data_IF_356801989476
#
_entry.id   IF_356801989476
#
_cell.length_a   1.000
_cell.length_b   1.000
_cell.length_c   1.000
_cell.angle_alpha   90.00
_cell.angle_beta   90.00
_cell.angle_gamma   90.00
#
_symmetry.space_group_name_H-M   'P 1'
#
loop_
_entity.id
_entity.type
_entity.pdbx_description
1 polymer ?
#
# COMPACT_ATOMS: atom_id res chain seq x y z
N UNK A 1 -12.15 -12.52 -0.14
CA UNK A 1 -10.94 -12.69 0.24
C UNK A 1 -10.76 -12.00 -0.56
N UNK A 2 -10.18 -10.38 -0.41
CA UNK A 2 -10.24 -9.19 -1.28
C UNK A 2 -9.38 -8.44 -0.68
N UNK A 3 -8.32 -8.78 0.36
CA UNK A 3 -6.99 -8.04 0.53
C UNK A 3 -5.96 -8.49 -0.68
N UNK A 4 -5.90 -9.66 -1.50
CA UNK A 4 -4.74 -10.17 -2.44
C UNK A 4 -5.70 -10.40 -3.60
N UNK A 5 -4.84 -9.67 -4.28
CA UNK A 5 -4.66 -9.87 -6.18
C UNK A 5 -3.46 -10.20 -7.32
N UNK A 6 -3.21 -11.21 -7.42
CA UNK A 6 -2.00 -11.32 -8.39
C UNK A 6 -0.82 -10.59 -7.36
N UNK A 7 -0.24 -11.10 -6.55
CA UNK A 7 0.76 -10.82 -5.72
C UNK A 7 0.63 -9.76 -5.07
N UNK A 8 -0.32 -8.80 -4.96
CA UNK A 8 -0.45 -7.72 -4.45
C UNK A 8 -1.53 -7.64 -3.23
N UNK A 9 -1.43 -6.86 -2.20
CA UNK A 9 -1.86 -7.01 -1.09
C UNK A 9 -2.44 -5.29 -0.76
N UNK A 10 -3.19 -5.03 -0.10
CA UNK A 10 -3.42 -3.80 0.45
C UNK A 10 -4.12 -4.25 1.67
N UNK A 11 -3.90 -3.65 2.80
CA UNK A 11 -4.88 -4.01 4.31
C UNK A 11 -4.33 -2.99 5.02
N UNK A 12 -5.52 -2.61 5.91
CA UNK A 12 -5.40 -1.26 7.00
C UNK A 12 -5.22 -1.71 8.28
N UNK A 13 -3.98 -0.48 8.96
CA UNK A 13 -2.88 -0.66 9.94
C UNK A 13 -3.55 0.40 11.09
N UNK A 14 -4.12 -0.11 12.46
CA UNK A 14 -4.30 0.74 13.16
C UNK A 14 -3.19 0.72 14.27
N UNK A 15 -2.81 1.73 14.64
CA UNK A 15 -1.42 1.65 15.57
C UNK A 15 -0.18 0.76 15.08
N UNK A 16 -0.11 0.22 13.83
CA UNK A 16 1.17 0.00 13.11
C UNK A 16 0.15 -1.66 13.34
N UNK A 17 -0.39 -2.20 13.94
CA UNK A 17 -1.17 -3.40 13.83
C UNK A 17 -2.42 -3.98 12.66
N UNK A 18 -2.10 -5.14 11.74
CA UNK A 18 -3.17 -5.14 10.40
C UNK A 18 -4.06 -5.39 10.98
N UNK A 19 -5.58 -4.88 10.78
CA UNK A 19 -6.79 -5.03 11.18
C UNK A 19 -7.52 -5.76 9.92
N UNK A 20 -8.10 -7.30 10.33
CA UNK A 20 -8.23 -8.29 9.25
C UNK A 20 -9.30 -8.09 8.76
N UNK A 21 -9.73 -8.30 7.34
CA UNK A 21 -11.03 -7.91 6.86
C UNK A 21 -11.64 -8.86 6.83
N UNK A 22 -13.34 -9.16 6.96
CA UNK A 22 -14.58 -9.99 6.93
C UNK A 22 -14.26 -10.81 5.90
N UNK A 23 -15.07 -12.21 5.57
CA UNK A 23 -15.47 -12.43 4.34
C UNK A 23 -15.83 -11.54 2.84
N UNK A 24 -16.06 -10.52 3.17
CA UNK A 24 -16.94 -9.75 2.57
C UNK A 24 -16.09 -8.08 1.96
N UNK A 25 -14.62 -8.49 2.63
CA UNK A 25 -13.92 -6.87 2.84
C UNK A 25 -14.11 -6.28 3.20
N UNK A 26 -15.10 -6.42 4.27
CA UNK A 26 -15.26 -5.65 5.39
C UNK A 26 -14.03 -5.45 6.35
N UNK A 27 -13.73 -4.00 6.70
CA UNK A 27 -12.83 -3.61 7.88
C UNK A 27 -13.72 -2.84 8.40
N UNK A 28 -13.55 -3.56 9.99
CA UNK A 28 -14.48 -2.61 11.02
C UNK A 28 -13.46 -2.09 12.05
N UNK A 29 -13.91 -1.03 12.14
CA UNK A 29 -12.98 0.12 12.41
C UNK A 29 -14.04 1.25 13.87
N UNK A 30 -13.13 1.62 14.88
CA UNK A 30 -14.16 2.27 16.11
C UNK A 30 -13.70 3.79 15.58
N UNK A 31 -15.15 4.69 15.63
CA UNK A 31 -15.61 5.90 14.76
C UNK A 31 -14.34 6.81 15.90
N UNK A 32 -13.49 7.81 14.96
CA UNK A 32 -12.35 8.35 15.69
C UNK A 32 -11.03 7.67 15.57
N UNK A 33 -10.48 6.48 14.86
CA UNK A 33 -9.46 5.71 14.44
C UNK A 33 -8.63 6.44 13.73
N UNK A 34 -7.37 7.00 13.70
CA UNK A 34 -6.51 7.39 12.49
C UNK A 34 -6.16 5.64 12.42
N UNK A 35 -6.04 5.55 10.87
CA UNK A 35 -5.64 3.95 10.03
C UNK A 35 -4.27 4.57 9.03
N UNK A 36 -3.76 3.67 8.53
CA UNK A 36 -2.57 3.87 7.66
C UNK A 36 -3.35 2.56 6.43
N UNK A 37 -2.45 3.14 5.01
CA UNK A 37 -3.13 1.80 4.10
C UNK A 37 -1.82 1.09 3.76
N UNK A 38 -1.60 -0.41 3.74
CA UNK A 38 0.36 -0.51 3.74
C UNK A 38 -0.52 -1.40 2.49
N UNK A 39 0.37 -1.05 1.28
CA UNK A 39 -0.04 -1.45 -0.32
C UNK A 39 2.03 -2.36 -0.25
N UNK A 40 1.68 -3.45 -0.77
CA UNK A 40 2.26 -4.33 -0.77
C UNK A 40 2.48 -4.97 -2.02
N UNK A 41 3.52 -5.26 -2.18
CA UNK A 41 4.21 -6.03 -3.67
C UNK A 41 4.80 -7.38 -3.74
N UNK A 42 4.45 -8.56 -3.84
CA UNK A 42 4.97 -9.36 -3.84
C UNK A 42 5.63 -10.01 -4.75
N UNK A 43 5.77 -9.10 -6.28
CA UNK A 43 5.72 -9.48 -7.56
C UNK A 43 7.78 -9.12 -7.63
N UNK A 44 8.19 -9.73 -8.49
CA UNK A 44 9.94 -9.11 -8.87
C UNK A 44 10.17 -7.89 -9.55
N UNK A 45 9.24 -7.26 -10.00
CA UNK A 45 8.81 -5.66 -10.73
C UNK A 45 8.80 -4.87 -9.18
N UNK A 46 8.68 -4.03 -9.94
CA UNK A 46 8.20 -1.98 -9.15
C UNK A 46 6.87 -2.44 -9.47
N UNK A 47 6.17 -1.36 -8.54
CA UNK A 47 4.76 -1.51 -9.56
C UNK A 47 4.02 -0.07 -8.77
N UNK A 48 3.24 0.37 -9.60
CA UNK A 48 2.39 1.92 -9.13
C UNK A 48 1.53 1.45 -8.38
N UNK A 49 0.92 1.86 -7.34
CA UNK A 49 -0.23 2.00 -6.66
C UNK A 49 -1.40 3.13 -7.32
N UNK A 50 -2.05 2.98 -7.69
CA UNK A 50 -3.56 4.47 -8.08
C UNK A 50 -4.24 4.12 -6.74
N UNK A 51 -4.46 5.01 -5.39
CA UNK A 51 -5.15 4.73 -4.18
C UNK A 51 -6.39 5.62 -4.94
N UNK A 52 -7.52 5.45 -4.43
CA UNK A 52 -8.27 6.33 -3.66
C UNK A 52 -9.47 5.96 -2.58
N UNK A 53 -9.48 7.08 -1.76
CA UNK A 53 -10.41 6.43 -0.54
C UNK A 53 -11.75 7.33 -0.59
N UNK A 54 -13.06 6.67 -0.53
CA UNK A 54 -13.73 7.81 -0.55
C UNK A 54 -14.13 8.34 -2.03
N UNK A 55 -13.86 7.26 -3.05
CA UNK A 55 -13.62 7.91 -4.78
C UNK A 55 -12.79 9.15 -4.65
N UNK A 56 -11.97 9.67 -4.08
CA UNK A 56 -11.22 10.42 -4.39
C UNK A 56 -10.10 10.11 -3.89
N UNK A 57 -8.95 10.55 -5.57
CA UNK A 57 -7.78 9.55 -5.12
C UNK A 57 -6.72 10.31 -4.41
N UNK A 58 -6.18 10.01 -3.47
CA UNK A 58 -5.09 10.90 -2.74
C UNK A 58 -3.77 10.81 -2.83
N UNK A 59 -3.37 10.33 -4.45
CA UNK A 59 -2.12 10.77 -5.46
C UNK A 59 -2.33 10.93 -6.78
N UNK A 60 -2.19 12.21 -7.85
CA UNK A 60 -2.35 11.91 -8.88
C UNK A 60 -1.64 10.89 -9.59
N UNK A 61 0.19 11.03 -9.38
CA UNK A 61 0.48 9.94 -10.33
C UNK A 61 0.64 8.49 -9.19
N UNK A 62 -0.10 8.16 -8.40
CA UNK A 62 0.06 6.98 -7.44
C UNK A 62 1.25 6.59 -6.37
N UNK A 63 1.40 5.09 -5.94
CA UNK A 63 2.83 5.28 -5.06
C UNK A 63 3.25 4.12 -5.57
N UNK A 64 5.07 4.20 -5.75
CA UNK A 64 6.06 3.37 -6.40
C UNK A 64 5.66 2.41 -5.16
N UNK A 65 5.66 1.02 -5.29
CA UNK A 65 5.87 0.02 -4.43
C UNK A 65 6.76 -1.10 -5.36
N UNK A 66 7.88 -0.75 -4.34
CA UNK A 66 9.43 -1.55 -5.00
C UNK A 66 8.96 -3.32 -5.00
N UNK A 67 10.09 -4.01 -5.50
CA UNK A 67 9.33 -5.78 -5.92
C UNK A 67 10.04 -6.02 -4.50
N UNK A 68 8.97 -7.02 -3.92
CA UNK A 68 8.87 -8.15 -3.19
C UNK A 68 8.90 -6.98 -1.36
N UNK A 69 8.57 -5.77 -1.47
CA UNK A 69 8.31 -5.12 -0.53
C UNK A 69 7.05 -4.38 -0.16
N UNK A 70 6.78 -3.35 0.72
CA UNK A 70 5.95 -2.59 0.82
C UNK A 70 6.02 -1.21 1.16
N UNK A 71 4.66 -0.84 1.33
CA UNK A 71 4.99 0.83 1.44
C UNK A 71 3.94 0.92 2.88
N UNK A 72 3.62 1.90 3.28
CA UNK A 72 3.03 2.43 4.24
C UNK A 72 2.66 3.57 4.04
N UNK A 73 0.91 4.23 3.40
CA UNK A 73 0.28 5.41 3.24
C UNK A 73 -0.50 5.65 4.40
N UNK A 74 -0.18 6.96 5.31
CA UNK A 74 -1.17 7.05 6.32
C UNK A 74 -1.83 8.73 6.09
N UNK A 75 -1.62 9.73 4.88
CA UNK A 75 -1.79 10.50 4.68
C UNK A 75 -1.87 10.84 3.19
N UNK A 76 -2.99 11.76 2.42
CA UNK A 76 -2.88 11.79 0.61
C UNK A 76 -1.08 12.99 0.71
N UNK A 77 -0.96 12.61 -0.45
CA UNK A 77 0.20 13.80 -1.23
C UNK A 77 0.04 15.28 -0.64
N UNK A 78 -0.59 15.52 -0.67
CA UNK A 78 -1.20 17.20 -0.71
C UNK A 78 -0.94 17.72 0.66
N UNK A 79 -2.04 17.08 1.49
CA UNK A 79 -2.50 17.34 3.18
C UNK A 79 -1.64 16.66 3.98
N UNK A 80 -0.89 17.36 4.84
CA UNK A 80 0.11 16.98 5.79
C UNK A 80 -0.89 16.61 7.32
N UNK A 81 -2.03 15.42 6.41
CA UNK A 81 -2.97 15.43 8.08
C UNK A 81 -3.23 13.56 7.75
N UNK A 82 -3.13 12.71 8.46
CA UNK A 82 -3.31 11.42 8.63
C UNK A 82 -4.96 11.32 8.17
N UNK A 83 -4.92 9.81 7.80
CA UNK A 83 -6.10 9.37 7.60
C UNK A 83 -7.27 9.43 8.80
N UNK A 84 -8.31 9.61 9.37
CA UNK A 84 -8.94 9.06 10.18
C UNK A 84 -10.66 9.02 9.99
N UNK A 85 -11.10 7.38 10.89
CA UNK A 85 -12.06 6.92 10.26
C UNK A 85 -13.53 7.69 11.22
N UNK A 86 -14.72 7.62 10.75
CA UNK A 86 -15.80 8.40 11.37
C UNK A 86 -17.05 7.68 10.64
N UNK A 87 -18.02 8.21 11.47
CA UNK A 87 -19.24 7.10 11.49
C UNK A 87 -19.47 8.52 10.23
N UNK A 88 -20.59 7.99 8.91
CA UNK A 88 -20.89 9.09 7.77
C UNK A 88 -22.10 10.12 8.48
N UNK A 89 -22.59 9.75 9.18
CA UNK A 89 -23.77 10.44 9.73
C UNK A 89 -23.17 11.29 11.08
N UNK A 90 -21.98 11.13 11.05
CA UNK A 90 -21.39 12.06 12.31
C UNK A 90 -21.18 13.39 12.09
N UNK A 91 -20.88 14.28 13.13
CA UNK A 91 -20.81 15.69 12.73
C UNK A 91 -19.08 16.28 12.34
N UNK A 92 -18.57 15.20 12.77
CA UNK A 92 -17.04 15.18 11.76
C UNK A 92 -17.33 14.97 10.16
N UNK A 93 -18.03 14.01 10.35
CA UNK A 93 -18.50 14.20 8.61
C UNK A 93 -19.05 14.70 8.10
N UNK A 94 -19.97 15.32 8.43
CA UNK A 94 -21.10 16.71 7.94
C UNK A 94 -19.70 17.88 7.89
N UNK A 95 -19.29 18.23 8.21
CA UNK A 95 -17.95 19.45 9.06
C UNK A 95 -17.15 19.46 7.01
N UNK A 96 -17.13 18.04 7.05
CA UNK A 96 -15.91 17.84 5.61
C UNK A 96 -17.03 17.68 4.90
N UNK A 97 -18.45 17.63 4.56
CA UNK A 97 -19.26 17.96 3.76
C UNK A 97 -19.42 16.43 3.16
N UNK A 98 -19.27 15.60 3.83
CA UNK A 98 -19.79 13.61 3.77
C UNK A 98 -21.08 13.35 4.68
N UNK A 99 -21.77 13.82 3.54
CA UNK A 99 -23.43 12.94 3.30
C UNK A 99 -23.53 12.19 2.85
N UNK A 100 -24.46 11.06 3.48
CA UNK A 100 -24.98 9.75 2.25
C UNK A 100 -26.06 10.47 1.42
N UNK A 101 -26.24 11.61 1.36
CA UNK A 101 -27.25 12.04 0.29
C UNK A 101 -26.14 12.63 -1.18
N UNK A 102 -25.33 12.63 -0.78
CA UNK A 102 -23.90 13.45 -1.65
C UNK A 102 -23.23 12.68 -2.32
N UNK A 103 -23.25 11.41 -2.30
CA UNK A 103 -22.30 10.52 -2.38
C UNK A 103 -23.11 9.21 -3.54
N UNK A 104 -22.11 9.16 -4.72
CA UNK A 104 -22.03 8.04 -5.86
C UNK A 104 -21.67 6.85 -4.76
N UNK A 105 -22.18 6.54 -3.70
CA UNK A 105 -21.69 5.06 -3.18
C UNK A 105 -20.81 4.43 -3.30
N UNK A 106 -19.05 5.42 -3.09
CA UNK A 106 -18.21 4.97 -2.80
C UNK A 106 -17.43 5.50 -1.29
N UNK A 107 -18.39 6.05 -0.55
CA UNK A 107 -17.82 6.10 1.13
C UNK A 107 -17.70 4.76 1.93
N UNK A 108 -16.62 5.17 2.56
CA UNK A 108 -15.92 4.04 3.01
C UNK A 108 -15.64 2.98 2.11
N UNK A 109 -15.07 3.58 0.98
CA UNK A 109 -14.27 2.77 0.35
C UNK A 109 -12.69 2.95 -0.18
N UNK A 110 -12.23 1.91 0.30
CA UNK A 110 -10.54 1.98 0.02
C UNK A 110 -10.73 1.75 -1.33
N UNK A 111 -9.54 1.88 -2.28
CA UNK A 111 -9.37 1.46 -3.91
C UNK A 111 -8.03 1.48 -4.36
N UNK A 112 -7.59 0.19 -4.41
CA UNK A 112 -6.13 0.39 -4.69
C UNK A 112 -5.61 -0.27 -6.30
N UNK A 113 -5.22 0.38 -7.40
CA UNK A 113 -5.27 -0.74 -8.75
C UNK A 113 -3.48 -0.08 -8.99
N UNK A 114 -3.52 -1.78 -9.11
CA UNK A 114 -1.40 -1.74 -9.10
C UNK A 114 -1.09 -1.59 -10.56
N UNK A 115 -0.17 -1.60 -10.94
CA UNK A 115 0.78 -1.12 -12.70
C UNK A 115 1.86 -2.02 -12.41
N UNK A 116 2.13 -2.91 -12.91
CA UNK A 116 3.82 -3.29 -12.94
C UNK A 116 4.37 -2.31 -13.84
N UNK A 117 5.68 -2.39 -13.59
CA UNK A 117 6.98 -1.41 -14.31
C UNK A 117 6.85 -2.61 -15.46
N UNK A 118 7.06 -1.31 -16.83
CA UNK A 118 7.47 -1.96 -17.83
C UNK A 118 8.83 -2.38 -17.78
N UNK A 119 9.01 -3.73 -18.45
CA UNK A 119 10.17 -4.26 -18.53
C UNK A 119 10.73 -3.23 -19.60
N UNK A 120 12.19 -3.67 -19.77
CA UNK A 120 13.17 -2.55 -20.51
C UNK A 120 12.75 -3.46 -21.86
N UNK A 121 13.23 -3.09 -23.09
CA UNK A 121 13.04 -3.86 -24.36
C UNK A 121 14.12 -4.85 -24.40
N UNK A 122 14.11 -6.36 -24.69
CA UNK A 122 14.70 -7.69 -24.39
C UNK A 122 15.43 -7.04 -25.95
N UNK A 123 16.69 -6.40 -26.08
CA UNK A 123 17.49 -6.22 -27.15
C UNK A 123 18.46 -7.44 -27.15
N UNK A 124 17.34 -7.92 -27.96
CA UNK A 124 17.99 -9.09 -28.61
C UNK A 124 19.75 -8.93 -29.30
N UNK A 125 20.69 -8.74 -28.93
CA UNK A 125 22.48 -9.02 -29.60
C UNK A 125 22.47 -10.03 -30.56
N UNK A 126 20.79 -10.48 -31.27
CA UNK A 126 21.57 -11.05 -32.34
C UNK A 126 22.26 -10.52 -33.14
N UNK A 127 23.73 -11.38 -32.89
CA UNK A 127 24.95 -11.25 -33.66
C UNK A 127 24.60 -11.98 -34.84
N UNK A 128 23.88 -10.96 -35.91
CA UNK A 128 23.93 -11.41 -36.95
C UNK A 128 24.97 -11.49 -37.66
N UNK A 129 25.82 -12.59 -37.36
CA UNK A 129 26.90 -13.43 -38.56
C UNK A 129 26.55 -13.08 -39.59
N UNK A 130 27.47 -11.75 -39.91
CA UNK A 130 27.04 -11.39 -41.63
C UNK A 130 28.15 -12.47 -42.31
N UNK A 131 27.70 -13.43 -42.70
CA UNK A 131 28.71 -14.88 -43.56
C UNK A 131 28.99 -13.84 -44.29
N UNK A 132 30.73 -14.19 -44.13
CA UNK A 132 31.35 -13.21 -45.00
C UNK A 132 31.06 -13.89 -46.41
N UNK A 133 31.12 -12.28 -47.19
CA UNK A 133 30.49 -12.65 -48.70
C UNK A 133 31.69 -13.49 -49.15
N UNK A 134 30.76 -14.31 -50.13
CA UNK A 134 31.87 -15.46 -51.33
C UNK A 134 33.02 -15.20 -51.56
N UNK A 135 32.81 -13.77 -52.10
CA UNK A 135 33.81 -12.81 -52.98
C UNK A 135 35.25 -12.68 -52.01
N UNK A 136 35.16 -12.18 -51.09
CA UNK A 136 36.40 -11.89 -50.27
C UNK A 136 37.32 -13.04 -50.10
N UNK A 137 37.03 -14.29 -49.86
CA UNK A 137 38.23 -15.39 -50.05
C UNK A 137 38.84 -15.69 -50.69
N UNK A 138 38.45 -15.08 -51.96
CA UNK A 138 39.29 -15.19 -53.11
C UNK A 138 41.19 -14.27 -53.22
N UNK A 139 40.86 -13.19 -52.56
CA UNK A 139 41.75 -12.03 -52.83
C UNK A 139 43.13 -12.39 -51.66
N UNK A 140 43.22 -12.46 -50.76
CA UNK A 140 43.96 -13.14 -49.43
C UNK A 140 44.02 -13.89 -48.85
N UNK A 141 44.76 -15.51 -48.79
CA UNK A 141 44.72 -16.39 -48.30
C UNK A 141 45.38 -16.25 -46.90
N UNK A 142 46.39 -15.06 -46.34
CA UNK A 142 47.32 -15.11 -45.49
C UNK A 142 47.10 -14.20 -44.76
N UNK A 143 45.91 -13.26 -45.09
CA UNK A 143 45.30 -12.29 -43.79
C UNK A 143 44.94 -13.15 -42.72
N UNK A 144 45.64 -13.34 -41.35
CA UNK A 144 45.37 -13.86 -40.64
C UNK A 144 44.53 -13.16 -39.33
N UNK A 145 44.53 -11.82 -39.33
CA UNK A 145 44.14 -10.54 -38.56
C UNK A 145 42.91 -10.09 -38.83
N UNK A 146 41.96 -10.59 -38.75
CA UNK A 146 40.86 -9.48 -38.74
C UNK A 146 39.73 -10.17 -37.80
N UNK A 147 40.23 -10.07 -36.55
CA UNK A 147 39.42 -9.83 -35.66
C UNK A 147 39.46 -8.81 -35.52
N UNK A 148 38.21 -7.63 -36.12
CA UNK A 148 37.85 -6.44 -35.27
C UNK A 148 36.96 -6.75 -34.26
N UNK A 149 38.24 -5.83 -33.02
CA UNK A 149 37.88 -5.75 -31.54
C UNK A 149 35.88 -5.15 -32.12
N UNK A 150 35.14 -5.18 -31.64
CA UNK A 150 33.82 -4.71 -31.42
C UNK A 150 34.17 -2.99 -30.56
N UNK A 151 34.08 -1.49 -31.16
CA UNK A 151 34.47 -0.64 -30.81
C UNK A 151 33.12 -0.57 -29.78
N UNK A 152 33.14 -0.46 -28.71
CA UNK A 152 32.05 -0.22 -27.85
C UNK A 152 31.78 1.53 -27.78
N UNK A 153 31.18 2.02 -29.12
CA UNK A 153 30.84 2.90 -29.09
C UNK A 153 29.45 3.34 -27.87
N UNK A 154 29.69 4.39 -27.22
CA UNK A 154 28.51 4.83 -26.04
C UNK A 154 27.37 5.24 -26.98
N UNK A 155 26.24 4.75 -26.79
CA UNK A 155 25.34 5.39 -27.17
C UNK A 155 24.03 5.92 -26.08
N UNK A 156 25.22 7.51 -26.26
CA UNK A 156 23.98 8.80 -25.20
C UNK A 156 23.32 9.08 -26.79
N UNK A 157 22.33 9.27 -25.94
CA UNK A 157 21.68 10.34 -27.07
C UNK A 157 20.49 9.35 -28.06
N UNK A 158 19.43 8.81 -27.72
CA UNK A 158 18.00 8.88 -28.67
C UNK A 158 16.71 9.14 -27.46
N UNK A 159 16.40 9.85 -26.87
CA UNK A 159 15.29 10.01 -26.48
C UNK A 159 14.66 10.94 -26.83
N UNK A 160 14.06 10.91 -28.21
CA UNK A 160 12.87 11.87 -28.54
C UNK A 160 11.90 11.55 -27.85
N UNK A 161 11.21 13.22 -27.51
CA UNK A 161 10.32 13.54 -26.80
C UNK A 161 9.10 12.20 -27.25
N UNK A 162 8.68 11.68 -26.26
CA UNK A 162 7.05 11.22 -26.06
C UNK A 162 6.57 11.63 -24.60
N UNK A 163 5.65 12.82 -25.01
CA UNK A 163 4.92 13.18 -24.26
C UNK A 163 4.28 12.01 -23.31
N UNK A 164 4.43 11.84 -22.35
CA UNK A 164 3.23 11.27 -21.08
C UNK A 164 4.27 10.86 -19.73
N UNK A 165 5.33 11.49 -19.14
CA UNK A 165 5.79 11.34 -18.16
C UNK A 165 4.95 11.45 -16.86
N UNK A 166 3.77 10.35 -16.55
CA UNK A 166 3.11 10.58 -15.33
C UNK A 166 4.41 10.64 -14.63
N UNK A 167 4.32 12.09 -13.77
CA UNK A 167 5.08 11.93 -12.39
C UNK A 167 4.49 11.09 -11.54
N UNK A 168 5.77 10.45 -10.60
CA UNK A 168 4.35 9.07 -9.45
C UNK A 168 5.90 9.60 -8.13
N UNK A 169 4.94 8.58 -7.04
CA UNK A 169 5.53 9.48 -5.96
C UNK A 169 5.94 8.08 -4.93
N UNK A 170 6.97 8.23 -4.10
CA UNK A 170 7.08 6.80 -3.40
C UNK A 170 7.10 7.80 -2.02
N UNK A 171 6.19 6.44 -0.88
CA UNK A 171 6.46 7.28 0.62
C UNK A 171 7.71 5.80 0.89
N UNK A 172 8.16 6.85 2.11
CA UNK A 172 9.47 6.81 2.81
C UNK A 172 9.06 6.34 3.81
N UNK A 173 8.58 4.91 4.73
CA UNK A 173 8.27 5.26 6.11
C UNK A 173 9.43 5.08 6.55
N UNK A 174 9.84 5.71 7.60
CA UNK A 174 11.11 5.88 8.70
C UNK A 174 10.16 4.82 9.97
N UNK A 175 10.66 3.53 9.65
CA UNK A 175 10.18 2.16 10.76
C UNK A 175 11.35 2.68 11.95
N UNK A 176 10.69 3.18 12.79
CA UNK A 176 11.03 3.45 14.29
C UNK A 176 11.28 2.08 15.09
N UNK A 177 12.19 1.67 15.67
CA UNK A 177 12.03 0.71 16.80
C UNK A 177 11.73 0.36 18.13
N UNK A 178 10.32 -0.11 18.29
CA UNK A 178 9.90 -0.92 20.00
C UNK A 178 8.75 -0.16 20.47
N UNK A 179 7.14 -0.29 20.10
CA UNK A 179 6.85 -0.42 21.03
C UNK A 179 5.71 -1.40 20.84
N UNK A 180 6.20 -1.78 22.00
CA UNK A 180 5.40 -3.38 23.01
C UNK A 180 4.30 -3.01 23.01
N UNK A 181 3.20 -3.24 22.42
CA UNK A 181 2.10 -3.30 22.44
C UNK A 181 1.61 -4.36 21.93
N UNK A 182 1.15 -5.22 23.87
CA UNK A 182 0.48 -6.83 23.88
C UNK A 182 -0.57 -6.72 22.44
N UNK A 183 -0.12 -8.31 22.07
CA UNK A 183 -1.25 -8.80 21.20
C UNK A 183 -2.47 -8.95 21.84
N UNK A 184 -2.96 -8.17 21.16
CA UNK A 184 -4.95 -7.61 21.42
C UNK A 184 -5.29 -9.19 20.06
N UNK A 185 -5.62 -10.03 20.67
CA UNK A 185 -5.86 -11.21 19.50
C UNK A 185 -7.27 -11.09 18.98
N UNK A 186 -7.49 -10.26 18.02
CA UNK A 186 -9.17 -10.22 17.51
C UNK A 186 -9.21 -11.36 17.11
N UNK A 187 -10.23 -12.31 17.89
CA UNK A 187 -10.47 -13.96 17.11
C UNK A 187 -11.44 -13.17 16.38
N UNK A 188 -11.73 -14.15 15.18
CA UNK A 188 -12.78 -14.06 14.34
C UNK A 188 -14.43 -14.31 15.14
N UNK A 189 -14.66 -13.26 15.17
CA UNK A 189 -16.59 -13.37 15.43
C UNK A 189 -17.39 -13.11 14.05
N UNK A 190 -17.94 -14.13 14.40
CA UNK A 190 -19.43 -14.11 13.52
C UNK A 190 -19.93 -12.99 13.30
N UNK A 191 -19.98 -11.84 12.71
CA UNK A 191 -20.16 -10.26 12.59
C UNK A 191 -21.95 -9.99 11.78
N UNK A 192 -23.12 -10.40 12.07
CA UNK A 192 -24.35 -10.54 11.69
C UNK A 192 -25.23 -9.51 12.12
N UNK A 193 -24.43 -8.21 12.39
CA UNK A 193 -25.23 -7.07 12.98
C UNK A 193 -24.92 -5.76 12.20
N UNK A 194 -25.95 -5.09 12.41
CA UNK A 194 -26.11 -3.82 10.78
C UNK A 194 -24.62 -2.71 11.39
N UNK A 195 -23.44 -2.93 10.80
CA UNK A 195 -22.37 -2.01 10.44
C UNK A 195 -22.91 -0.45 10.04
N UNK A 196 -23.02 0.12 10.38
CA UNK A 196 -23.00 1.70 9.34
C UNK A 196 -21.70 1.86 8.80
N UNK A 197 -22.26 2.30 7.17
CA UNK A 197 -21.10 3.15 6.80
C UNK A 197 -20.09 4.17 7.50
N UNK A 198 -19.09 4.18 7.07
CA UNK A 198 -18.30 4.98 7.52
C UNK A 198 -17.75 5.88 6.53
N UNK A 199 -16.67 7.11 6.70
CA UNK A 199 -16.11 7.57 5.62
C UNK A 199 -14.97 8.15 6.49
N UNK A 200 -14.27 9.08 5.74
CA UNK A 200 -12.48 8.88 6.00
C UNK A 200 -12.59 10.73 5.98
N UNK A 201 -11.67 11.41 7.11
CA UNK A 201 -11.81 12.59 7.53
C UNK A 201 -10.83 12.81 7.99
N UNK A 202 -9.92 13.95 7.99
CA UNK A 202 -8.66 14.68 8.47
C UNK A 202 -8.64 14.31 10.02
N UNK A 203 -7.28 13.74 10.41
CA UNK A 203 -6.88 13.52 11.47
C UNK A 203 -5.81 13.99 12.42
N UNK A 204 -4.92 13.73 12.83
CA UNK A 204 -3.87 14.57 13.35
C UNK A 204 -2.18 14.91 12.29
N UNK A 205 -1.66 15.30 12.62
CA UNK A 205 -0.46 16.11 11.98
C UNK A 205 0.33 14.52 11.37
N UNK A 206 0.85 14.43 10.28
CA UNK A 206 1.72 13.31 9.73
C UNK A 206 3.03 14.04 9.01
N UNK A 207 4.37 13.44 9.71
CA UNK A 207 5.32 13.63 8.84
C UNK A 207 6.05 12.69 8.22
N UNK A 208 4.53 12.18 7.27
CA UNK A 208 5.03 11.17 6.24
C UNK A 208 5.83 12.35 5.32
N UNK A 209 7.03 11.82 4.31
CA UNK A 209 7.12 12.59 3.35
C UNK A 209 7.38 11.57 1.90
N UNK A 210 7.04 12.53 0.62
CA UNK A 210 7.20 11.77 -0.32
C UNK A 210 8.33 11.84 -1.16
N UNK A 211 8.75 11.16 -2.12
CA UNK A 211 9.74 11.87 -3.13
C UNK A 211 9.36 11.36 -4.65
N UNK A 212 9.51 12.15 -5.75
CA UNK A 212 9.12 11.86 -6.90
C UNK A 212 9.74 11.06 -7.66
N UNK A 213 9.44 9.85 -7.89
CA UNK A 213 9.99 9.36 -8.97
C UNK A 213 9.19 8.68 -10.31
N UNK A 214 10.10 8.95 -11.46
CA UNK A 214 9.49 8.51 -13.16
C UNK A 214 9.88 6.95 -13.04
N UNK A 215 8.57 6.79 -13.78
CA UNK A 215 8.65 5.07 -13.63
C UNK A 215 6.94 4.61 -14.63
N UNK A 216 7.86 4.19 -15.62
CA UNK A 216 6.80 3.57 -17.03
C UNK A 216 6.13 2.31 -16.44
N UNK A 217 4.70 2.33 -16.52
CA UNK A 217 4.00 0.79 -16.22
C UNK A 217 3.02 0.47 -17.44
N UNK A 218 2.72 -0.90 -17.31
CA UNK A 218 1.80 -1.54 -17.96
C UNK A 218 0.68 -1.41 -17.75
N UNK A 219 -0.42 -1.20 -19.25
CA UNK A 219 -1.77 -0.74 -19.12
C UNK A 219 -2.41 -1.37 -18.42
N UNK A 220 -2.19 -3.07 -17.93
CA UNK A 220 -2.46 -3.90 -16.87
C UNK A 220 -2.78 -3.91 -15.46
N UNK A 221 -3.75 -3.33 -15.12
CA UNK A 221 -4.18 -2.84 -13.64
C UNK A 221 -4.60 -3.79 -12.66
N UNK A 222 -4.66 -4.02 -11.58
CA UNK A 222 -4.23 -5.61 -10.93
C UNK A 222 -5.19 -4.71 -9.50
N UNK A 223 -6.67 -5.07 -9.39
CA UNK A 223 -7.74 -3.54 -8.49
C UNK A 223 -8.17 -4.48 -7.00
N UNK A 224 -8.11 -3.97 -6.26
CA UNK A 224 -8.00 -4.58 -4.96
C UNK A 224 -9.08 -3.39 -3.75
N UNK A 225 -10.11 -3.74 -3.50
CA UNK A 225 -11.30 -2.62 -2.84
C UNK A 225 -11.58 -3.47 -1.19
N UNK A 226 -11.64 -2.67 -0.40
CA UNK A 226 -11.99 -2.74 1.00
C UNK A 226 -12.84 -1.90 1.78
N UNK A 227 -14.26 -2.07 2.06
CA UNK A 227 -14.91 -1.70 2.78
C UNK A 227 -15.15 -1.08 4.24
N UNK A 228 -14.66 0.37 4.40
CA UNK A 228 -14.61 0.61 6.09
C UNK A 228 -16.32 0.78 6.81
N UNK A 229 -15.97 -0.07 7.48
CA UNK A 229 -17.60 -0.08 8.31
C UNK A 229 -17.29 0.46 9.96
N UNK A 230 -18.29 0.81 10.68
CA UNK A 230 -18.01 1.71 12.08
C UNK A 230 -18.20 0.17 12.65
N UNK A 231 -17.85 -0.26 13.59
CA UNK A 231 -17.93 -1.24 14.79
C UNK A 231 -19.15 -0.15 15.77
N UNK A 232 -20.39 -1.65 15.75
CA UNK A 232 -21.77 -0.80 16.37
C UNK A 232 -21.74 -0.61 17.59
N UNK A 233 -22.25 0.91 18.56
CA UNK A 233 -21.76 0.96 19.60
C UNK A 233 -22.29 0.12 20.98
N UNK A 234 -23.32 -0.72 20.37
CA UNK A 234 -23.46 -2.00 21.49
C UNK A 234 -22.04 -2.63 21.51
N UNK A 235 -21.26 -2.99 20.59
CA UNK A 235 -20.16 -3.59 20.60
C UNK A 235 -18.59 -3.07 21.23
N UNK A 236 -19.23 -1.18 20.99
CA UNK A 236 -18.03 -0.59 21.66
C UNK A 236 -17.92 -0.47 23.46
N UNK A 237 -19.42 -0.56 23.67
CA UNK A 237 -19.68 -0.94 25.30
C UNK A 237 -19.18 -2.51 25.64
N UNK A 238 -19.34 -3.44 24.86
CA UNK A 238 -18.79 -4.63 25.23
C UNK A 238 -17.17 -5.08 25.05
N UNK A 239 -15.98 -4.37 24.39
CA UNK A 239 -15.16 -3.88 24.45
C UNK A 239 -14.76 -3.05 25.20
N UNK A 240 -15.39 -1.89 25.89
CA UNK A 240 -14.64 -1.23 27.41
C UNK A 240 -15.04 -1.98 28.14
N UNK A 241 -16.37 -2.71 27.93
CA UNK A 241 -16.46 -3.90 29.28
C UNK A 241 -15.32 -4.99 29.79
N UNK A 242 -14.78 -5.32 28.63
CA UNK A 242 -13.68 -6.47 28.44
C UNK A 242 -12.03 -5.64 28.54
N UNK A 243 -12.14 -4.35 28.33
CA UNK A 243 -10.64 -4.00 28.79
C UNK A 243 -11.10 -3.27 30.24
N UNK A 244 -11.78 -3.10 30.66
CA UNK A 244 -12.06 -2.88 32.41
C UNK A 244 -11.51 -3.90 32.89
N UNK A 245 -12.29 -4.96 32.63
CA UNK A 245 -11.87 -6.83 33.24
C UNK A 245 -10.69 -7.41 32.76
N UNK A 246 -9.91 -6.37 31.70
CA UNK A 246 -9.03 -7.35 31.38
C UNK A 246 -8.09 -6.29 32.85
N UNK A 247 -7.66 -4.99 32.69
CA UNK A 247 -7.02 -4.38 33.50
C UNK A 247 -7.20 -4.51 35.26
N UNK A 248 -8.00 -4.71 35.17
CA UNK A 248 -8.81 -5.33 36.97
C UNK A 248 -8.13 -6.52 37.10
N UNK A 249 -7.97 -7.59 36.13
CA UNK A 249 -7.41 -8.44 35.82
C UNK A 249 -5.88 -8.52 36.05
N UNK A 250 -5.45 -7.85 35.56
CA UNK A 250 -3.78 -7.62 35.57
C UNK A 250 -3.20 -6.98 36.54
N UNK A 251 -4.08 -5.96 37.32
CA UNK A 251 -3.61 -5.09 39.00
C UNK A 251 -4.24 -6.82 39.44
N UNK A 252 -4.59 -7.54 39.83
CA UNK A 252 -4.77 -8.62 40.81
C UNK A 252 -4.06 -9.42 40.68
N UNK A 253 -3.41 -9.74 39.68
CA UNK A 253 -2.13 -10.56 38.82
C UNK A 253 -0.95 -10.28 39.94
N UNK A 254 -0.46 -8.65 39.31
CA UNK A 254 0.78 -8.20 40.22
C UNK A 254 0.80 -8.33 41.42
N UNK A 255 -0.93 -7.50 42.24
CA UNK A 255 -0.53 -8.23 43.33
C UNK A 255 -0.56 -9.52 44.25
N UNK A 256 -0.60 -10.21 42.94
CA UNK A 256 -0.96 -11.46 43.46
C UNK A 256 0.90 -12.31 43.45
N UNK A 257 1.51 -11.31 42.71
CA UNK A 257 3.04 -11.81 42.29
C UNK A 257 4.05 -10.78 43.81
N UNK A 258 3.60 -9.96 43.53
CA UNK A 258 4.07 -9.18 44.75
C UNK A 258 3.98 -10.07 45.94
N UNK A 259 2.79 -10.40 46.94
CA UNK A 259 2.58 -11.28 47.83
C UNK A 259 3.21 -12.23 47.36
N UNK A 260 3.60 -12.78 46.67
CA UNK A 260 4.30 -14.50 46.36
C UNK A 260 5.58 -14.21 46.70
N UNK A 261 6.29 -12.93 45.98
CA UNK A 261 7.78 -12.43 46.69
C UNK A 261 7.78 -12.31 47.93
N UNK A 262 6.75 -11.82 48.72
CA UNK A 262 7.37 -11.58 50.18
C UNK A 262 7.36 -12.92 50.98
N UNK A 263 6.53 -13.66 50.32
CA UNK A 263 6.31 -15.02 50.84
C UNK A 263 7.58 -15.88 51.06
N UNK A 264 9.06 -15.43 50.16
CA UNK A 264 10.20 -16.25 50.38
C UNK A 264 11.31 -15.31 50.75
#
# INVERSE_FOLDING_TARGET
MEMYNNKFVMCVLVNGQIVRETDNGEIHLIPGTEYTIRLRNKNNRRAVAKVSIDGENISDGGFVVDAQSFIDVERTVEKAVKFKFVELDSADAQDFGKDRNNVDGEMGVISATFYLEKLPPVISNTLVKKRPSPFYDQLNPNNKDYWVKPLARGLNNVYGDLENQSMRLTAQSKVGPNSNISNINFETYDWCETTDPGCTVEGGYSEQKFKTVSIDTENIGYSIRLFLKAISNSRLEALREAEVKYTEALSLLKTAEKNLANLK
#
